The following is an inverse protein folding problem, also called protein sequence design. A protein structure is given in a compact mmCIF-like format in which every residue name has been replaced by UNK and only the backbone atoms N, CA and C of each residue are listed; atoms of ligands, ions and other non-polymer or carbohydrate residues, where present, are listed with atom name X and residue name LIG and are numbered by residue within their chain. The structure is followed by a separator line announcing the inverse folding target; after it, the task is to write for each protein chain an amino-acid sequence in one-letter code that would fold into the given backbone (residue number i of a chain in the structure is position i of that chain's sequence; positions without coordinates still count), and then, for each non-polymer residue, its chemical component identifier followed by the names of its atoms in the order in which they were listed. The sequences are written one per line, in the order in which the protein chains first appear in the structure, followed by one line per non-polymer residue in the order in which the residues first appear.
data_IF_825865391467
#
_entry.id   IF_825865391467
#
_cell.length_a   1.000
_cell.length_b   1.000
_cell.length_c   1.000
_cell.angle_alpha   90.00
_cell.angle_beta   90.00
_cell.angle_gamma   90.00
#
_symmetry.space_group_name_H-M   'P 1'
#
loop_
_entity.id
_entity.type
_entity.pdbx_description
1 polymer ?
#
# COMPACT_ATOMS: atom_id res chain seq x y z
N UNK A 1 12.11 2.97 -1.71
CA UNK A 1 13.24 4.00 -0.67
C UNK A 1 13.56 5.43 -1.27
N UNK A 2 14.09 5.09 -2.40
CA UNK A 2 14.68 6.53 -3.43
C UNK A 2 13.30 7.44 -3.09
N UNK A 3 12.06 7.33 -3.67
CA UNK A 3 11.12 8.22 -4.01
C UNK A 3 10.50 9.01 -2.68
N UNK A 4 10.55 7.73 -1.66
CA UNK A 4 10.57 9.07 -0.38
C UNK A 4 11.50 9.93 -0.07
N UNK A 5 13.24 9.85 -0.31
CA UNK A 5 13.87 11.00 -0.17
C UNK A 5 13.48 11.63 -1.39
N UNK A 6 13.63 11.14 -2.66
CA UNK A 6 13.15 12.63 -3.66
C UNK A 6 12.09 13.43 -3.30
N UNK A 7 10.92 12.61 -2.75
CA UNK A 7 9.89 13.61 -2.48
C UNK A 7 9.91 14.48 -1.26
N UNK A 8 10.76 13.86 -0.61
CA UNK A 8 10.96 14.79 0.51
C UNK A 8 11.75 15.97 0.47
N UNK A 9 12.74 15.62 -0.35
CA UNK A 9 13.65 16.95 -0.79
C UNK A 9 12.88 17.67 -2.05
N UNK A 10 11.87 17.45 -2.65
CA UNK A 10 11.40 17.85 -3.34
C UNK A 10 10.28 18.69 -2.64
N UNK A 11 9.48 17.97 -1.70
CA UNK A 11 8.60 18.85 -1.25
C UNK A 11 9.40 19.92 -0.12
N UNK A 12 10.24 20.21 0.67
CA UNK A 12 10.73 21.16 1.28
C UNK A 12 12.46 20.94 2.06
N UNK A 13 12.70 20.38 1.26
CA UNK A 13 14.20 20.00 1.32
C UNK A 13 14.94 19.55 2.46
N UNK A 14 14.27 18.21 3.27
CA UNK A 14 14.24 18.32 4.64
C UNK A 14 14.55 19.08 5.63
N UNK A 15 13.70 19.91 5.41
CA UNK A 15 13.99 21.20 6.40
C UNK A 15 12.76 20.58 7.65
N UNK A 16 12.17 19.94 7.41
CA UNK A 16 10.87 19.77 8.01
C UNK A 16 10.28 18.22 8.48
N UNK A 17 9.75 17.62 9.16
CA UNK A 17 9.34 16.02 8.68
C UNK A 17 8.08 16.10 8.07
N UNK A 18 8.18 14.82 6.85
CA UNK A 18 6.43 14.79 6.59
C UNK A 18 5.55 14.13 6.93
N UNK A 19 4.06 13.56 6.37
CA UNK A 19 3.35 12.89 6.53
C UNK A 19 3.48 11.82 5.23
N UNK A 20 3.75 10.72 4.96
CA UNK A 20 3.35 9.91 3.96
C UNK A 20 1.79 8.82 4.12
N UNK A 21 1.09 9.04 2.85
CA UNK A 21 -0.13 8.35 2.79
C UNK A 21 -0.03 7.27 2.09
N UNK A 22 0.34 5.87 2.43
CA UNK A 22 0.89 4.99 1.22
C UNK A 22 -0.30 3.89 1.31
N UNK A 23 -1.16 4.11 -0.19
CA UNK A 23 -2.05 2.86 -0.61
C UNK A 23 -1.46 1.36 -0.32
N UNK A 24 -2.19 0.21 0.24
CA UNK A 24 -0.98 -0.80 0.20
C UNK A 24 -1.72 -2.04 0.32
N UNK A 25 -1.03 -3.08 -0.20
CA UNK A 25 -1.48 -4.43 0.14
C UNK A 25 -0.53 -4.96 0.58
N UNK A 26 0.60 -5.83 0.07
CA UNK A 26 1.89 -6.27 0.65
C UNK A 26 2.87 -5.36 1.50
N UNK A 27 2.07 -4.35 1.89
CA UNK A 27 3.00 -3.40 2.86
C UNK A 27 4.91 -3.39 2.14
N UNK A 28 5.16 -3.64 1.25
CA UNK A 28 6.10 -3.23 0.37
C UNK A 28 6.85 -1.62 0.60
N UNK A 29 5.76 -0.87 0.02
CA UNK A 29 6.18 0.93 0.39
C UNK A 29 5.69 1.03 1.77
N UNK A 30 5.24 0.61 2.65
CA UNK A 30 5.29 1.16 3.85
C UNK A 30 6.22 0.99 4.74
N UNK A 31 6.90 -0.15 4.48
CA UNK A 31 8.31 -0.81 5.13
C UNK A 31 9.22 0.27 4.10
N UNK A 32 9.15 0.60 2.97
CA UNK A 32 10.50 1.35 2.22
C UNK A 32 10.05 3.02 2.85
N UNK A 33 8.99 3.24 3.05
CA UNK A 33 8.87 4.90 4.24
C UNK A 33 9.68 4.44 5.24
N UNK A 34 8.91 3.23 6.19
CA UNK A 34 9.69 3.10 7.26
C UNK A 34 11.52 2.87 7.34
N UNK A 35 11.73 1.79 6.31
CA UNK A 35 13.07 1.95 6.34
C UNK A 35 13.78 3.48 5.23
N UNK A 36 13.34 3.94 5.08
CA UNK A 36 13.49 5.70 4.81
C UNK A 36 13.89 6.37 6.00
N UNK A 37 13.21 6.26 6.95
CA UNK A 37 13.06 6.83 8.11
C UNK A 37 14.75 6.78 9.33
N UNK A 38 14.91 5.58 9.23
CA UNK A 38 15.89 4.66 9.74
C UNK A 38 16.99 4.76 9.04
N UNK A 39 17.19 5.25 7.43
CA UNK A 39 18.44 6.08 6.50
C UNK A 39 18.32 7.50 7.08
N UNK A 40 17.27 7.89 8.09
CA UNK A 40 17.57 9.83 8.37
C UNK A 40 16.92 10.51 7.63
N UNK A 41 16.05 10.30 6.79
CA UNK A 41 14.75 10.68 6.03
C UNK A 41 13.75 11.64 7.53
N UNK A 42 13.68 12.64 7.47
CA UNK A 42 12.84 13.30 8.40
C UNK A 42 11.27 12.37 8.32
N UNK A 43 10.97 11.94 8.70
CA UNK A 43 9.27 11.64 9.08
C UNK A 43 8.65 11.71 10.68
N UNK A 44 7.07 12.10 9.80
CA UNK A 44 6.24 12.29 11.06
C UNK A 44 5.18 11.50 11.05
N UNK A 45 4.56 10.92 10.11
CA UNK A 45 3.70 9.55 10.49
C UNK A 45 3.48 9.10 9.10
N UNK A 46 3.19 8.03 9.20
CA UNK A 46 3.14 6.57 7.95
C UNK A 46 1.63 6.38 8.26
N UNK A 47 0.66 6.92 7.04
CA UNK A 47 -0.40 6.37 7.10
C UNK A 47 -0.93 5.60 6.13
N UNK A 48 -0.94 4.22 6.94
CA UNK A 48 -1.44 2.77 6.36
C UNK A 48 -2.74 2.73 5.96
N UNK A 49 -3.16 3.25 4.46
CA UNK A 49 -4.48 2.99 3.52
C UNK A 49 -4.70 2.36 2.87
N UNK A 50 -5.72 0.85 3.39
CA UNK A 50 -5.37 -0.09 2.66
C UNK A 50 -7.70 -0.19 1.73
N UNK A 51 -7.64 -1.22 1.43
CA UNK A 51 -9.16 -0.89 0.67
C UNK A 51 -9.99 -2.28 2.04
N UNK A 52 -11.09 -2.43 1.23
CA UNK A 52 -11.58 -2.98 2.24
C UNK A 52 -11.10 -4.85 2.86
N UNK A 53 -10.03 -4.83 2.23
CA UNK A 53 -9.28 -6.19 2.67
C UNK A 53 -8.28 -5.52 3.90
N UNK A 54 -9.00 -5.84 4.83
CA UNK A 54 -8.28 -4.40 5.81
C UNK A 54 -7.39 -5.17 6.96
N UNK A 55 -6.47 -6.18 6.35
CA UNK A 55 -5.69 -7.54 7.65
C UNK A 55 -4.97 -6.31 8.23
N UNK A 56 -4.36 -4.68 7.69
CA UNK A 56 -3.28 -4.11 8.27
C UNK A 56 -3.86 -3.13 9.09
N UNK A 57 -5.46 -2.28 8.54
CA UNK A 57 -5.98 -1.40 9.47
C UNK A 57 -6.58 -2.44 10.64
N UNK A 58 -6.38 -3.82 10.83
CA UNK A 58 -7.37 -4.23 12.04
C UNK A 58 -6.26 -4.65 12.58
N UNK A 59 -4.85 -4.98 12.21
CA UNK A 59 -3.73 -5.12 13.35
C UNK A 59 -2.90 -3.58 13.56
N UNK A 60 -3.10 -2.62 13.45
CA UNK A 60 -2.96 -1.18 13.60
C UNK A 60 -3.80 -0.47 14.68
N UNK A 61 -5.51 -0.48 14.46
CA UNK A 61 -6.30 -0.21 15.00
C UNK A 61 -6.56 -1.27 16.32
N UNK A 62 -6.89 -2.25 16.38
CA UNK A 62 -7.09 -3.33 17.39
C UNK A 62 -6.48 -4.58 17.63
N UNK A 63 -5.11 -4.66 17.23
CA UNK A 63 -3.93 -5.58 17.78
C UNK A 63 -4.04 -6.82 16.71
N UNK A 64 -4.96 -7.00 16.03
CA UNK A 64 -5.15 -8.26 14.99
C UNK A 64 -5.04 -8.07 13.67
N UNK A 65 -4.19 -9.00 13.80
CA UNK A 65 -3.83 -9.43 12.12
C UNK A 65 -4.08 -10.91 11.84
N UNK A 66 -5.21 -10.97 11.36
CA UNK A 66 -6.30 -12.17 11.45
C UNK A 66 -6.67 -12.78 9.64
N UNK A 67 -6.38 -13.06 9.40
CA UNK A 67 -6.29 -13.74 7.89
C UNK A 67 -7.92 -13.67 7.81
N UNK A 68 -8.54 -13.04 6.79
CA UNK A 68 -9.95 -13.16 6.09
C UNK A 68 -10.08 -13.93 4.51
N UNK A 69 -11.27 -13.82 4.12
CA UNK A 69 -11.67 -13.57 2.68
C UNK A 69 -11.44 -12.97 2.05
N UNK A 70 -10.45 -12.14 0.73
CA UNK A 70 -10.38 -11.83 0.02
C UNK A 70 -11.69 -11.17 -0.81
N UNK A 71 -12.32 -9.95 -0.44
CA UNK A 71 -12.98 -9.07 -1.35
C UNK A 71 -12.92 -8.56 -2.90
N UNK A 72 -13.27 -8.83 -3.60
CA UNK A 72 -12.70 -8.28 -4.73
C UNK A 72 -12.91 -6.59 -4.85
N UNK A 73 -12.27 -5.57 -5.51
CA UNK A 73 -12.43 -4.26 -4.79
C UNK A 73 -11.70 -3.55 -6.88
N UNK A 74 -12.10 -1.97 -6.54
CA UNK A 74 -11.67 -1.46 -7.49
C UNK A 74 -10.23 -1.31 -8.00
N UNK A 75 -9.62 -1.55 -6.10
CA UNK A 75 -8.32 -1.38 -6.35
C UNK A 75 -7.24 -2.48 -5.82
N UNK A 76 -7.38 -3.80 -7.36
CA UNK A 76 -6.90 -5.16 -7.09
C UNK A 76 -5.66 -5.45 -6.60
N UNK A 77 -4.73 -4.01 -6.61
CA UNK A 77 -3.71 -5.00 -5.78
C UNK A 77 -3.20 -4.76 -4.92
N UNK A 78 -4.22 -4.00 -4.43
CA UNK A 78 -4.63 -3.77 -2.45
C UNK A 78 -5.31 -5.64 -2.21
N UNK A 79 -5.63 -5.86 -3.31
CA UNK A 79 -6.80 -7.48 -2.77
C UNK A 79 -6.37 -8.21 -2.91
N UNK A 80 -6.01 -8.41 -0.96
CA UNK A 80 -4.73 -9.58 0.06
C UNK A 80 -5.47 -10.14 1.09
N UNK A 81 -5.11 -11.38 1.51
CA UNK A 81 -5.47 -11.82 2.83
C UNK A 81 -4.68 -11.50 4.07
N UNK A 82 -3.37 -11.66 3.23
CA UNK A 82 -1.93 -11.25 3.88
C UNK A 82 -0.99 -10.26 3.42
N UNK A 83 -0.56 -9.69 4.09
CA UNK A 83 0.63 -8.82 3.75
C UNK A 83 1.83 -9.18 4.30
N UNK A 84 2.81 -9.87 2.64
CA UNK A 84 3.88 -10.68 2.71
C UNK A 84 5.23 -9.59 3.40
N UNK A 85 5.20 -8.49 3.12
CA UNK A 85 6.05 -7.79 3.64
C UNK A 85 6.00 -7.22 5.61
N UNK A 86 4.52 -7.53 5.53
CA UNK A 86 4.51 -7.00 7.16
C UNK A 86 5.28 -7.62 8.30
N UNK A 87 5.26 -8.85 8.31
CA UNK A 87 6.41 -10.06 8.79
C UNK A 87 8.21 -8.94 9.18
N UNK A 88 8.34 -8.05 7.80
CA UNK A 88 9.69 -7.49 8.43
C UNK A 88 9.62 -5.94 9.15
N UNK A 89 8.38 -5.95 9.05
CA UNK A 89 8.13 -4.59 10.49
C UNK A 89 8.11 -4.90 12.06
N UNK A 90 6.80 -6.57 12.16
CA UNK A 90 7.19 -7.02 13.35
C UNK A 90 8.61 -7.53 13.91
N UNK A 91 9.14 -7.75 13.01
CA UNK A 91 11.21 -8.45 12.87
C UNK A 91 11.53 -7.31 13.59
N UNK A 92 11.57 -5.89 12.75
CA UNK A 92 12.36 -4.58 13.21
C UNK A 92 12.15 -3.77 14.23
N UNK A 93 10.75 -3.39 14.06
CA UNK A 93 10.27 -2.30 14.54
C UNK A 93 9.88 -2.64 16.15
N UNK A 94 8.71 -4.27 16.43
CA UNK A 94 7.98 -4.58 17.31
C UNK A 94 8.67 -5.27 17.87
N UNK A 95 10.01 -6.32 17.64
CA UNK A 95 10.66 -7.30 18.15
C UNK A 95 11.92 -7.18 18.34
N UNK A 96 12.46 -5.80 17.64
CA UNK A 96 13.85 -5.53 17.72
C UNK A 96 14.72 -6.45 17.31
N UNK A 97 14.46 -7.09 16.44
CA UNK A 97 15.14 -8.09 15.42
C UNK A 97 15.33 -9.57 16.46
N UNK A 98 14.50 -9.65 17.05
CA UNK A 98 14.46 -11.38 17.65
C UNK A 98 13.86 -12.08 16.47
N UNK A 99 14.74 -13.04 16.07
CA UNK A 99 14.30 -14.34 15.11
C UNK A 99 13.88 -15.25 15.71
N UNK A 100 13.89 -15.28 17.01
CA UNK A 100 13.15 -16.38 17.46
C UNK A 100 11.41 -16.16 17.98
N UNK A 101 11.32 -15.18 18.72
CA UNK A 101 10.27 -14.64 18.98
C UNK A 101 9.22 -14.32 17.51
N UNK A 102 10.00 -13.81 16.12
CA UNK A 102 9.25 -13.93 15.07
C UNK A 102 8.88 -15.05 14.50
N UNK A 103 9.96 -16.17 14.40
CA UNK A 103 9.48 -17.30 14.18
C UNK A 103 8.55 -17.70 15.05
N UNK A 104 8.62 -17.52 16.33
CA UNK A 104 7.01 -18.25 17.30
C UNK A 104 5.89 -17.40 17.06
N UNK A 105 6.08 -16.49 17.08
CA UNK A 105 4.85 -15.82 16.43
C UNK A 105 4.24 -16.09 15.59
N UNK A 106 4.89 -15.87 14.02
CA UNK A 106 4.45 -16.67 12.93
C UNK A 106 4.10 -18.27 12.62
N UNK A 107 4.61 -19.12 13.53
CA UNK A 107 4.72 -20.68 13.26
C UNK A 107 3.20 -21.09 13.33
N UNK A 108 2.09 -20.48 13.91
CA UNK A 108 0.38 -20.76 13.90
C UNK A 108 0.21 -20.13 13.02
N UNK A 109 0.42 -19.30 12.12
CA UNK A 109 0.19 -18.22 11.16
C UNK A 109 -0.38 -18.77 10.15
N UNK A 110 -1.35 -18.93 9.04
CA UNK A 110 -2.35 -18.08 9.41
C UNK A 110 -3.68 -18.70 10.04
N UNK A 111 -3.47 -19.92 10.89
CA UNK A 111 -4.63 -20.46 11.24
C UNK A 111 -4.58 -20.06 12.92
N UNK A 112 -4.11 -18.95 13.14
CA UNK A 112 -4.46 -18.39 14.37
C UNK A 112 -4.02 -16.91 14.13
N UNK A 113 -4.27 -16.24 14.86
CA UNK A 113 -4.30 -15.12 14.84
C UNK A 113 -3.00 -14.15 15.08
N UNK A 114 -1.96 -12.88 14.60
CA UNK A 114 -1.56 -12.79 15.43
C UNK A 114 -1.59 -11.57 15.75
N UNK A 115 -1.10 -11.54 17.45
CA UNK A 115 -1.62 -10.64 18.47
C UNK A 115 -0.51 -10.42 19.73
N UNK A 116 -0.01 -8.90 19.18
CA UNK A 116 1.61 -8.68 20.09
C UNK A 116 0.85 -8.35 21.97
N UNK A 117 1.83 -8.08 22.29
CA UNK A 117 1.76 -7.42 23.82
C UNK A 117 1.26 -6.02 23.50
N UNK A 118 0.29 -5.61 24.24
CA UNK A 118 0.11 -4.33 24.44
C UNK A 118 0.41 -3.28 24.38
N UNK A 119 1.99 -3.45 25.03
CA UNK A 119 2.75 -2.07 25.25
C UNK A 119 4.10 -2.66 24.21
N UNK A 120 3.97 -3.63 23.61
CA UNK A 120 4.60 -3.73 22.45
C UNK A 120 3.62 -3.01 21.21
N UNK A 121 2.82 -3.35 21.23
CA UNK A 121 2.04 -3.20 20.35
C UNK A 121 1.44 -1.66 20.12
N UNK A 122 1.06 -0.76 20.94
CA UNK A 122 0.95 0.40 21.21
C UNK A 122 2.49 1.39 21.18
N UNK A 123 3.26 1.01 20.78
CA UNK A 123 4.42 1.72 19.99
C UNK A 123 4.12 1.86 18.63
N UNK A 124 3.70 1.24 18.14
CA UNK A 124 3.00 2.05 16.84
C UNK A 124 2.69 2.98 16.60
N UNK A 125 1.63 3.47 17.61
CA UNK A 125 0.46 4.42 17.65
C UNK A 125 1.51 6.07 16.96
N UNK A 126 2.71 6.24 17.64
CA UNK A 126 3.49 7.48 17.58
C UNK A 126 4.08 7.86 16.43
N UNK A 127 4.36 6.41 15.31
CA UNK A 127 4.38 6.60 13.57
C UNK A 127 3.64 5.74 12.65
N UNK A 128 2.42 5.55 13.45
CA UNK A 128 1.61 4.57 12.28
C UNK A 128 -0.37 4.87 12.54
N UNK A 129 -0.83 5.53 10.91
CA UNK A 129 -1.88 5.65 11.47
C UNK A 129 -2.70 4.60 10.16
N UNK A 130 -3.79 4.46 10.52
CA UNK A 130 -4.03 3.48 9.65
C UNK A 130 -5.87 3.89 8.70
N UNK A 131 -6.14 3.67 7.92
CA UNK A 131 -7.68 3.76 7.21
C UNK A 131 -8.14 2.74 6.49
N UNK A 132 -9.01 2.36 7.16
CA UNK A 132 -9.80 1.35 5.99
C UNK A 132 -10.97 2.07 5.09
N UNK A 133 -10.93 1.90 3.50
CA UNK A 133 -11.23 2.78 2.85
C UNK A 133 -12.22 2.04 1.43
N UNK A 134 -13.50 2.10 1.81
CA UNK A 134 -14.31 1.50 0.15
C UNK A 134 -14.93 1.90 -0.72
N UNK A 135 -15.12 0.65 -1.21
CA UNK A 135 -15.46 1.38 -3.19
C UNK A 135 -15.64 2.52 -2.99
N UNK A 136 -17.11 2.86 -2.38
CA UNK A 136 -17.79 4.22 -2.77
C UNK A 136 -16.77 5.23 -2.71
N UNK A 137 -16.13 5.45 -0.88
CA UNK A 137 -15.62 6.68 -0.54
C UNK A 137 -14.68 6.61 -1.57
N UNK A 138 -13.96 5.52 -2.45
CA UNK A 138 -12.79 5.72 -3.22
C UNK A 138 -13.77 6.12 -4.49
N UNK A 139 -14.64 6.31 -4.63
CA UNK A 139 -15.49 6.40 -5.65
C UNK A 139 -15.30 8.28 -6.14
N UNK A 140 -15.95 8.43 -4.46
CA UNK A 140 -16.44 9.43 -4.36
C UNK A 140 -15.37 10.39 -4.23
N UNK A 141 -13.82 10.18 -3.99
CA UNK A 141 -12.72 10.61 -3.65
C UNK A 141 -12.14 11.00 -5.40
N UNK A 142 -11.97 9.65 -5.81
CA UNK A 142 -11.73 10.28 -7.64
C UNK A 142 -12.26 10.73 -8.28
N UNK A 143 -13.77 11.30 -8.19
CA UNK A 143 -14.58 12.51 -8.77
C UNK A 143 -14.34 13.31 -7.74
N UNK A 144 -14.55 13.58 -6.57
CA UNK A 144 -14.40 14.57 -5.80
C UNK A 144 -12.75 16.05 -6.33
N UNK A 145 -11.69 14.70 -6.80
CA UNK A 145 -10.44 15.44 -7.01
C UNK A 145 -10.52 15.78 -8.76
N UNK A 146 -11.15 14.86 -9.40
CA UNK A 146 -11.16 15.57 -11.10
C UNK A 146 -12.07 16.45 -10.89
N UNK A 147 -13.05 16.84 -10.62
CA UNK A 147 -14.15 17.79 -10.01
C UNK A 147 -13.39 19.25 -9.43
N UNK A 148 -12.37 19.68 -8.54
CA UNK A 148 -11.68 20.46 -8.02
C UNK A 148 -10.71 20.79 -8.59
N UNK A 149 -9.94 19.83 -9.41
CA UNK A 149 -8.33 20.07 -9.75
C UNK A 149 -8.45 20.02 -11.29
N UNK A 150 -9.27 19.02 -11.89
CA UNK A 150 -8.91 18.59 -13.19
C UNK A 150 -7.93 17.19 -13.07
N UNK A 151 -7.35 16.75 -11.59
CA UNK A 151 -6.44 15.63 -11.52
C UNK A 151 -7.32 14.18 -11.11
N UNK A 152 -6.54 13.54 -12.36
CA UNK A 152 -6.86 12.23 -12.73
C UNK A 152 -6.44 11.21 -11.62
N UNK A 153 -6.86 10.29 -10.73
CA UNK A 153 -5.83 9.53 -10.04
C UNK A 153 -6.18 7.86 -10.30
N UNK A 154 -5.42 6.98 -10.23
CA UNK A 154 -5.74 5.67 -10.16
C UNK A 154 -6.60 5.12 -8.91
N UNK A 155 -7.77 4.50 -8.27
CA UNK A 155 -8.04 3.80 -7.38
C UNK A 155 -7.13 3.58 -6.47
N UNK A 156 -6.10 3.32 -6.42
CA UNK A 156 -5.15 2.96 -5.21
C UNK A 156 -4.79 4.23 -4.75
N UNK A 157 -4.17 5.14 -5.27
CA UNK A 157 -4.01 6.80 -5.18
C UNK A 157 -5.24 7.45 -4.20
N UNK A 158 -6.50 6.69 -4.90
CA UNK A 158 -7.20 7.48 -4.03
C UNK A 158 -8.22 6.76 -2.65
N UNK A 159 -7.86 5.51 -2.44
CA UNK A 159 -7.18 5.06 -1.12
C UNK A 159 -6.76 6.20 -0.52
N UNK A 160 -5.24 6.49 -0.36
CA UNK A 160 -4.59 7.10 0.03
C UNK A 160 -5.15 8.28 0.46
N UNK A 161 -5.53 9.08 -0.80
CA UNK A 161 -6.35 10.19 -0.36
C UNK A 161 -7.10 10.58 0.37
N UNK A 162 -8.19 9.89 0.39
CA UNK A 162 -9.41 9.80 0.94
C UNK A 162 -9.35 9.08 2.76
N UNK A 163 -8.25 8.72 2.77
CA UNK A 163 -7.49 8.24 4.61
C UNK A 163 -6.68 9.52 4.73
N UNK A 164 -6.46 10.65 4.33
CA UNK A 164 -6.15 11.96 4.39
C UNK A 164 -6.85 12.74 4.50
N UNK A 165 -8.11 12.89 3.99
CA UNK A 165 -9.34 13.68 4.06
C UNK A 165 -9.72 13.41 5.29
N UNK A 166 -10.05 11.86 6.27
CA UNK A 166 -10.64 11.61 7.26
C UNK A 166 -9.67 11.58 8.47
N UNK A 167 -8.49 12.94 8.30
CA UNK A 167 -7.72 13.52 9.30
C UNK A 167 -8.48 14.84 9.52
N UNK A 168 -8.73 14.93 8.59
CA UNK A 168 -9.92 16.31 9.31
C UNK A 168 -8.25 17.71 9.89
N UNK A 169 -7.82 17.81 8.91
CA UNK A 169 -6.78 18.68 9.46
C UNK A 169 -5.76 18.61 10.96
N UNK A 170 -5.89 17.38 11.25
CA UNK A 170 -5.60 16.48 12.52
C UNK A 170 -3.48 16.64 12.31
N UNK A 171 -3.34 16.42 11.72
CA UNK A 171 -1.80 16.34 11.45
C UNK A 171 -1.33 18.04 11.35
N UNK A 172 -0.33 18.06 12.03
CA UNK A 172 0.79 19.51 11.90
C UNK A 172 1.44 19.76 10.36
N UNK A 173 2.10 18.56 9.79
CA UNK A 173 3.28 18.79 9.12
C UNK A 173 2.73 18.33 7.62
N UNK A 174 2.80 19.03 6.55
CA UNK A 174 2.67 18.20 5.15
C UNK A 174 2.51 16.85 5.09
N UNK A 175 1.49 16.27 4.34
CA UNK A 175 1.10 15.26 3.81
C UNK A 175 1.75 14.89 2.49
N UNK A 176 2.36 14.03 2.15
CA UNK A 176 2.57 13.39 0.52
C UNK A 176 2.11 11.91 0.59
N UNK A 177 1.09 11.85 -0.64
CA UNK A 177 0.27 10.77 -0.95
C UNK A 177 1.12 10.21 -2.14
N UNK A 178 1.05 9.24 -1.81
CA UNK A 178 1.71 8.07 -2.78
C UNK A 178 0.52 8.00 -4.31
N UNK A 179 1.37 8.47 -4.98
CA UNK A 179 0.66 7.94 -6.52
C UNK A 179 0.93 6.72 -7.24
N UNK A 180 0.86 5.34 -6.97
CA UNK A 180 1.41 4.06 -7.38
C UNK A 180 1.45 3.76 -8.80
N UNK A 181 0.23 4.15 -9.29
CA UNK A 181 -0.38 3.69 -11.00
C UNK A 181 -0.80 4.89 -11.57
N UNK A 182 -0.46 4.53 -13.01
CA UNK A 182 -1.30 5.55 -13.93
C UNK A 182 -2.79 5.23 -14.30
N UNK A 183 -3.99 6.19 -14.23
CA UNK A 183 -5.17 5.71 -14.03
C UNK A 183 -5.48 4.71 -15.50
N UNK A 184 -4.66 5.30 -16.84
CA UNK A 184 -5.31 4.37 -17.26
C UNK A 184 -5.46 3.05 -17.42
N UNK A 185 -4.69 2.63 -16.71
CA UNK A 185 -4.77 0.80 -16.08
C UNK A 185 -5.57 0.49 -15.56
N UNK A 186 -6.62 1.37 -15.20
CA UNK A 186 -7.72 1.35 -14.02
C UNK A 186 -9.08 1.64 -15.36
N UNK A 187 -9.49 1.45 -16.50
CA UNK A 187 -10.95 2.17 -17.16
C UNK A 187 -12.35 2.09 -16.56
N UNK A 188 -12.36 0.70 -16.22
CA UNK A 188 -13.61 0.44 -15.61
C UNK A 188 -13.94 1.28 -13.75
N UNK A 189 -12.85 1.44 -13.06
CA UNK A 189 -12.62 2.19 -11.96
C UNK A 189 -13.49 4.30 -12.62
N UNK A 190 -12.60 4.14 -13.72
CA UNK A 190 -13.00 5.30 -14.37
C UNK A 190 -14.15 5.69 -14.99
N UNK A 191 -14.78 4.86 -15.18
CA UNK A 191 -15.86 4.73 -15.72
C UNK A 191 -17.14 5.06 -15.18
N UNK A 192 -16.74 4.11 -13.92
CA UNK A 192 -17.58 4.02 -12.56
C UNK A 192 -17.68 5.56 -11.43
N UNK A 193 -16.57 6.22 -11.79
CA UNK A 193 -16.44 7.24 -10.90
C UNK A 193 -16.80 8.52 -12.38
N UNK A 194 -17.39 8.10 -13.32
CA UNK A 194 -17.77 9.24 -14.40
C UNK A 194 -16.51 10.20 -15.13
N UNK A 195 -15.23 9.99 -14.83
CA UNK A 195 -14.21 10.51 -15.42
C UNK A 195 -14.05 9.67 -16.43
N UNK A 196 -13.57 10.65 -18.00
CA UNK A 196 -13.10 10.63 -19.16
C UNK A 196 -11.45 10.75 -18.90
N UNK A 197 -10.70 10.16 -19.26
CA UNK A 197 -9.30 10.17 -19.38
C UNK A 197 -8.90 10.59 -20.81
N UNK A 198 -8.88 11.71 -21.48
CA UNK A 198 -8.35 11.94 -22.38
C UNK A 198 -6.84 11.58 -22.89
N UNK A 199 -6.27 11.67 -22.13
CA UNK A 199 -4.87 11.30 -22.93
C UNK A 199 -4.40 10.15 -22.05
N UNK A 200 -3.56 9.13 -22.75
CA UNK A 200 -3.30 8.15 -22.54
C UNK A 200 -1.69 8.03 -22.94
N UNK A 201 -0.47 7.79 -21.87
CA UNK A 201 0.94 7.65 -22.33
C UNK A 201 1.24 7.16 -23.94
N UNK A 202 2.09 7.76 -24.48
CA UNK A 202 2.37 6.84 -26.25
C UNK A 202 2.96 5.25 -25.82
N UNK A 203 3.78 4.89 -24.36
CA UNK A 203 4.16 3.76 -24.28
C UNK A 203 3.31 2.76 -23.56
N UNK A 204 2.08 3.36 -22.90
CA UNK A 204 1.13 2.47 -22.26
C UNK A 204 0.07 2.48 -23.82
N UNK A 205 0.17 2.70 -24.55
CA UNK A 205 -0.94 2.97 -25.80
C UNK A 205 0.01 1.39 -26.63
N UNK A 206 0.81 1.55 -26.80
CA UNK A 206 1.88 0.55 -27.28
C UNK A 206 1.76 -1.06 -27.15
N UNK A 207 0.99 -1.26 -25.61
CA UNK A 207 0.93 -2.42 -25.14
C UNK A 207 -0.91 -2.89 -24.77
N UNK A 208 -1.44 -1.30 -24.82
CA UNK A 208 -2.81 -1.65 -24.67
C UNK A 208 -3.40 -2.85 -25.35
N UNK A 209 -2.70 -2.96 -26.61
CA UNK A 209 -3.76 -3.49 -27.85
C UNK A 209 -2.75 -4.73 -28.45
N UNK A 210 -1.85 -5.31 -27.65
CA UNK A 210 -1.29 -6.42 -27.95
C UNK A 210 -1.55 -7.84 -26.73
N UNK A 211 -1.40 -8.62 -28.00
CA UNK A 211 -1.81 -10.03 -27.36
C UNK A 211 -1.52 -10.22 -25.83
N UNK A 212 -2.09 -10.77 -24.61
CA UNK A 212 -1.27 -10.81 -23.43
C UNK A 212 -0.80 -12.48 -24.21
N UNK A 213 0.44 -12.71 -23.05
CA UNK A 213 1.28 -13.57 -23.49
C UNK A 213 1.90 -13.76 -22.39
N UNK A 214 0.96 -15.37 -21.69
CA UNK A 214 1.06 -16.43 -20.20
C UNK A 214 1.42 -17.68 -20.43
N UNK A 215 2.54 -18.21 -19.66
CA UNK A 215 2.30 -19.84 -19.65
C UNK A 215 2.41 -20.21 -18.41
N UNK A 216 1.65 -21.65 -18.38
CA UNK A 216 0.86 -22.32 -17.33
C UNK A 216 2.66 -23.44 -17.08
N UNK A 217 3.38 -22.81 -16.37
CA UNK A 217 4.19 -23.89 -15.32
C UNK A 217 4.01 -24.69 -13.71
N UNK A 218 4.17 -25.52 -13.50
CA UNK A 218 4.04 -26.14 -12.37
C UNK A 218 4.70 -25.70 -11.23
N UNK A 219 4.53 -25.57 -10.13
CA UNK A 219 4.94 -25.05 -9.09
C UNK A 219 5.92 -26.02 -8.10
N UNK A 220 6.18 -26.95 -8.49
CA UNK A 220 5.88 -28.32 -7.64
C UNK A 220 7.57 -29.00 -7.87
N UNK A 221 7.93 -28.69 -9.47
CA UNK A 221 9.04 -29.13 -10.03
C UNK A 221 10.14 -27.62 -10.58
N UNK A 222 11.52 -28.50 -11.25
CA UNK A 222 12.06 -27.81 -11.94
C UNK A 222 11.30 -26.63 -13.36
N UNK A 223 10.30 -27.25 -13.34
CA UNK A 223 9.76 -26.35 -14.75
C UNK A 223 9.56 -24.91 -14.51
N UNK A 224 9.80 -24.16 -14.07
CA UNK A 224 10.18 -23.14 -14.00
C UNK A 224 11.31 -23.12 -14.40
N UNK A 225 13.09 -23.79 -14.08
CA UNK A 225 14.16 -23.00 -14.19
C UNK A 225 14.65 -23.88 -15.75
N UNK A 226 13.83 -25.06 -16.11
CA UNK A 226 13.46 -25.19 -17.22
C UNK A 226 13.25 -24.87 -18.08
N UNK A 227 12.27 -23.94 -17.95
CA UNK A 227 11.64 -23.34 -19.29
C UNK A 227 12.50 -21.71 -19.24
N UNK A 228 12.67 -21.10 -18.38
CA UNK A 228 13.76 -20.05 -18.36
C UNK A 228 15.32 -20.39 -19.20
N UNK A 229 15.92 -21.67 -19.00
CA UNK A 229 16.51 -22.35 -19.96
C UNK A 229 16.62 -22.27 -21.32
N UNK A 230 15.31 -22.59 -21.64
CA UNK A 230 14.58 -23.09 -22.68
C UNK A 230 14.18 -22.00 -23.52
N UNK A 231 14.20 -21.09 -23.08
CA UNK A 231 13.65 -19.50 -23.53
C UNK A 231 14.33 -18.14 -23.10
N UNK A 232 15.73 -18.45 -23.22
CA UNK A 232 16.86 -17.49 -22.99
C UNK A 232 18.03 -18.32 -24.43
#
# INVERSE_FOLDING_TARGET
ICYYFYASLKANEFSKPLNFSVPTGNFGNVFACYAASKMGMPLSKIIVAVNSNDILHRFFKDNDYSKEKVSETISPSMDISVASNFERLIYDFYLNRDSDMCSNLYSKFPTASIRLDEDIWKKSSSLFLSFSIDDDSTFKCMKTYFENSGYIMDPHTAVAADAVSKLNDKLENKTIILSTAHPAKFPNALKKADINLTTIPKNLQKVLNKKEISFKLSPFDNSIFEFIKDNN
#
